data_IF_325113417674
#
_entry.id   IF_325113417674
#
_cell.length_a   1.000
_cell.length_b   1.000
_cell.length_c   1.000
_cell.angle_alpha   90.00
_cell.angle_beta   90.00
_cell.angle_gamma   90.00
#
_symmetry.space_group_name_H-M   'P 1'
#
loop_
_entity.id
_entity.type
_entity.pdbx_description
1 polymer ?
#
# COMPACT_ATOMS: atom_id res chain seq x y z
N UNK A 1 -37.53 -27.12 40.61
CA UNK A 1 -36.19 -27.75 41.30
C UNK A 1 -35.14 -28.29 40.30
N UNK A 2 -34.66 -27.85 39.26
CA UNK A 2 -33.80 -28.93 38.39
C UNK A 2 -32.78 -27.36 37.91
N UNK A 3 -31.49 -27.82 38.58
CA UNK A 3 -30.82 -26.15 38.17
C UNK A 3 -29.99 -26.41 36.96
N UNK A 4 -30.34 -25.83 36.12
CA UNK A 4 -29.23 -24.70 35.39
C UNK A 4 -28.29 -24.35 35.85
N UNK A 5 -27.03 -25.93 35.72
CA UNK A 5 -25.58 -25.20 36.02
C UNK A 5 -25.26 -24.74 33.98
N UNK A 6 -25.94 -23.74 34.02
CA UNK A 6 -24.86 -23.51 33.13
C UNK A 6 -23.25 -22.64 33.58
N UNK A 7 -22.66 -23.90 33.37
CA UNK A 7 -20.82 -23.31 33.50
C UNK A 7 -20.54 -22.58 32.99
N UNK A 8 -20.51 -21.59 34.01
CA UNK A 8 -19.55 -20.48 34.21
C UNK A 8 -18.22 -20.98 33.14
N UNK A 9 -17.84 -20.42 32.40
CA UNK A 9 -16.51 -20.72 31.44
C UNK A 9 -15.53 -20.16 31.89
N UNK A 10 -14.48 -20.85 32.77
CA UNK A 10 -13.30 -19.76 33.66
C UNK A 10 -12.54 -18.86 32.61
N UNK A 11 -12.91 -17.54 32.70
CA UNK A 11 -12.00 -16.72 32.02
C UNK A 11 -10.84 -17.09 32.52
N UNK A 12 -10.38 -17.50 31.34
CA UNK A 12 -9.26 -18.52 31.33
C UNK A 12 -7.82 -16.91 31.09
N UNK A 13 -7.58 -16.89 31.79
CA UNK A 13 -6.17 -15.68 32.19
C UNK A 13 -5.02 -15.93 31.00
N UNK A 14 -5.51 -14.72 30.00
CA UNK A 14 -4.12 -14.94 28.85
C UNK A 14 -3.31 -13.97 29.28
N UNK A 15 -2.17 -14.78 29.13
CA UNK A 15 -0.59 -15.15 28.97
C UNK A 15 0.23 -14.11 28.42
N UNK A 16 0.83 -13.42 27.82
CA UNK A 16 1.92 -12.91 26.72
C UNK A 16 3.01 -13.86 27.50
N UNK A 17 3.84 -14.09 26.26
CA UNK A 17 4.96 -15.09 26.55
C UNK A 17 6.00 -15.36 24.86
N UNK A 18 7.36 -15.52 24.97
CA UNK A 18 7.74 -15.87 24.32
C UNK A 18 7.13 -17.44 23.93
N UNK A 19 7.56 -17.13 22.54
CA UNK A 19 7.29 -18.57 21.91
C UNK A 19 8.35 -19.71 22.19
N UNK A 20 7.79 -20.76 22.21
CA UNK A 20 8.77 -22.22 22.08
C UNK A 20 9.19 -22.39 21.03
N UNK A 21 10.19 -23.10 20.90
CA UNK A 21 10.58 -23.29 19.60
C UNK A 21 10.00 -24.86 19.22
N UNK A 22 9.34 -25.37 19.72
CA UNK A 22 8.28 -26.51 19.44
C UNK A 22 6.74 -25.63 19.17
N UNK A 23 6.73 -24.90 19.45
CA UNK A 23 5.67 -23.89 18.67
C UNK A 23 5.27 -23.64 17.50
N UNK A 24 6.67 -23.35 16.57
CA UNK A 24 6.98 -22.98 15.30
C UNK A 24 6.00 -23.88 14.59
N UNK A 25 5.73 -25.36 13.94
CA UNK A 25 4.61 -25.67 13.50
C UNK A 25 3.02 -24.79 13.44
N UNK A 26 2.38 -24.88 14.93
CA UNK A 26 1.30 -24.38 15.18
C UNK A 26 1.08 -23.02 14.97
N UNK A 27 2.10 -21.90 14.88
CA UNK A 27 2.27 -20.74 15.08
C UNK A 27 2.43 -20.52 13.54
N UNK A 28 2.45 -21.11 12.34
CA UNK A 28 3.03 -21.57 10.79
C UNK A 28 1.25 -21.37 10.77
N UNK A 29 0.72 -22.86 11.03
CA UNK A 29 -0.50 -22.56 10.75
C UNK A 29 -1.39 -22.13 11.66
N UNK A 30 -1.16 -21.10 12.30
CA UNK A 30 -2.06 -20.38 12.81
C UNK A 30 -1.86 -18.55 11.79
N UNK A 31 -1.30 -18.89 11.54
CA UNK A 31 -0.83 -17.21 10.67
C UNK A 31 -1.16 -17.80 9.05
N UNK A 32 -1.19 -19.25 8.47
CA UNK A 32 -2.10 -19.61 7.37
C UNK A 32 -3.19 -19.75 7.81
N UNK A 33 -4.10 -19.61 8.25
CA UNK A 33 -5.14 -19.26 8.79
C UNK A 33 -5.74 -18.39 8.95
N UNK A 34 -5.15 -17.43 9.55
CA UNK A 34 -5.50 -15.74 9.67
C UNK A 34 -4.72 -14.96 8.18
N UNK A 35 -4.21 -15.31 6.98
CA UNK A 35 -3.47 -14.46 6.10
C UNK A 35 -3.59 -15.26 4.97
N UNK A 36 -3.80 -14.41 3.80
CA UNK A 36 -4.25 -15.10 2.70
C UNK A 36 -2.95 -15.96 2.47
N UNK A 37 -3.39 -16.80 1.30
CA UNK A 37 -2.46 -17.83 0.95
C UNK A 37 -1.11 -17.30 0.42
N UNK A 38 -1.18 -16.41 -0.49
CA UNK A 38 -0.06 -15.70 -1.50
C UNK A 38 1.05 -15.79 -0.69
N UNK A 39 0.76 -14.67 0.86
CA UNK A 39 1.52 -14.21 1.69
C UNK A 39 2.15 -15.36 2.26
N UNK A 40 1.96 -16.53 2.12
CA UNK A 40 3.02 -17.50 2.90
C UNK A 40 4.29 -17.91 2.38
N UNK A 41 4.81 -17.54 1.26
CA UNK A 41 6.16 -17.96 0.66
C UNK A 41 6.93 -16.93 1.44
N UNK A 42 6.20 -15.50 2.17
CA UNK A 42 7.35 -14.16 3.22
C UNK A 42 7.01 -14.21 4.71
N UNK A 43 6.48 -15.63 4.87
CA UNK A 43 6.29 -15.65 6.17
C UNK A 43 7.83 -16.06 7.11
N UNK A 44 8.06 -15.27 8.13
CA UNK A 44 9.20 -15.82 8.98
C UNK A 44 8.85 -15.84 10.48
N UNK A 45 9.74 -17.03 10.99
CA UNK A 45 8.92 -16.66 12.26
C UNK A 45 10.50 -16.59 13.12
N UNK A 46 11.03 -15.98 14.03
CA UNK A 46 12.17 -15.53 14.59
C UNK A 46 12.09 -16.33 16.23
N UNK A 47 12.36 -17.56 16.69
CA UNK A 47 11.46 -18.15 18.28
C UNK A 47 12.39 -17.16 19.05
N UNK A 48 13.51 -16.62 18.86
CA UNK A 48 14.22 -15.62 20.16
C UNK A 48 13.17 -13.97 20.07
N UNK A 49 12.27 -13.65 19.36
CA UNK A 49 11.53 -12.50 19.75
C UNK A 49 10.14 -12.80 19.26
N UNK A 50 9.26 -13.99 18.57
CA UNK A 50 8.39 -13.53 18.42
C UNK A 50 7.36 -14.53 19.61
N UNK A 51 6.39 -13.43 19.81
CA UNK A 51 5.62 -13.04 21.65
C UNK A 51 4.39 -14.00 20.63
N UNK A 52 3.70 -14.91 21.69
CA UNK A 52 2.44 -15.54 21.84
C UNK A 52 1.92 -15.13 22.69
N UNK A 53 -0.09 -15.35 22.67
CA UNK A 53 -0.63 -15.18 23.19
C UNK A 53 -1.27 -16.65 24.00
N UNK A 54 -1.46 -16.91 24.85
CA UNK A 54 -1.94 -18.17 25.33
C UNK A 54 -2.86 -18.27 26.67
N UNK A 55 -3.79 -18.74 26.40
CA UNK A 55 -4.75 -19.27 27.88
C UNK A 55 -4.80 -20.94 27.71
N UNK A 56 -4.13 -21.16 28.79
CA UNK A 56 -3.75 -22.24 29.17
C UNK A 56 -2.60 -22.80 28.39
N UNK A 57 -2.75 -24.15 27.75
CA UNK A 57 -1.80 -24.25 26.58
C UNK A 57 -2.22 -23.71 24.88
N UNK A 58 -3.65 -23.48 24.99
CA UNK A 58 -3.80 -22.75 23.79
C UNK A 58 -3.66 -21.95 23.37
N UNK A 59 -2.83 -21.67 21.79
CA UNK A 59 -2.57 -20.37 21.23
C UNK A 59 -4.19 -20.14 20.83
N UNK A 60 -3.73 -18.31 21.43
CA UNK A 60 -4.54 -17.41 20.84
C UNK A 60 -4.00 -16.30 19.54
N UNK A 61 -2.62 -16.24 19.37
CA UNK A 61 -2.45 -15.47 18.61
C UNK A 61 -0.79 -15.35 18.97
N UNK A 62 0.03 -14.58 17.89
CA UNK A 62 0.94 -14.00 18.16
C UNK A 62 1.91 -12.77 17.40
N UNK A 63 2.79 -12.29 17.62
CA UNK A 63 3.25 -11.01 16.90
C UNK A 63 4.85 -11.63 16.75
N UNK A 64 5.24 -11.13 15.18
CA UNK A 64 6.99 -12.11 15.01
C UNK A 64 7.62 -10.60 15.02
N UNK A 65 8.84 -10.42 15.85
CA UNK A 65 9.41 -9.04 15.45
C UNK A 65 10.83 -9.12 15.34
N UNK A 66 11.44 -8.47 14.84
CA UNK A 66 12.73 -8.25 13.85
C UNK A 66 13.62 -6.96 14.42
N UNK A 67 15.17 -7.45 14.90
CA UNK A 67 15.59 -6.56 15.57
C UNK A 67 17.01 -5.91 15.08
N UNK A 68 17.42 -5.06 14.39
CA UNK A 68 18.48 -4.96 13.33
C UNK A 68 18.94 -3.66 13.73
N UNK A 69 20.41 -3.82 13.78
CA UNK A 69 21.25 -2.52 14.12
C UNK A 69 21.18 -1.86 12.77
N UNK A 70 21.03 0.10 12.56
CA UNK A 70 21.17 0.09 11.46
C UNK A 70 22.27 1.48 11.76
N UNK A 71 22.69 2.71 10.96
CA UNK A 71 23.79 3.94 11.19
C UNK A 71 25.08 3.14 11.65
N UNK A 72 25.33 2.52 11.12
CA UNK A 72 26.66 1.88 11.93
C UNK A 72 26.49 1.09 13.79
N UNK A 73 25.09 0.73 13.70
CA UNK A 73 24.87 0.61 14.98
C UNK A 73 24.34 1.66 15.86
N UNK A 74 24.52 2.76 16.02
CA UNK A 74 23.56 3.82 16.54
C UNK A 74 22.46 3.89 17.17
N UNK A 75 21.37 3.10 15.86
CA UNK A 75 20.24 2.76 16.11
C UNK A 75 19.59 1.24 16.26
N UNK A 76 19.77 0.73 17.49
CA UNK A 76 19.21 -0.62 17.57
C UNK A 76 17.49 -0.94 17.09
N UNK A 77 17.52 -1.27 15.68
CA UNK A 77 15.66 -0.70 15.27
C UNK A 77 14.95 -2.39 15.85
N UNK A 78 13.50 -2.19 16.17
CA UNK A 78 12.61 -3.21 16.47
C UNK A 78 11.91 -2.95 15.20
N UNK A 79 11.00 -4.05 14.64
CA UNK A 79 10.31 -4.17 13.65
C UNK A 79 9.17 -5.25 13.91
N UNK A 80 8.17 -4.73 14.25
CA UNK A 80 6.77 -5.28 14.20
C UNK A 80 6.29 -5.76 13.18
N UNK A 81 6.78 -7.38 12.88
CA UNK A 81 5.86 -7.74 11.65
C UNK A 81 4.83 -8.34 11.90
N UNK A 82 4.42 -9.97 11.36
CA UNK A 82 3.10 -10.27 11.51
C UNK A 82 2.48 -10.50 12.70
N UNK A 83 1.41 -9.84 12.89
CA UNK A 83 0.52 -9.53 13.82
C UNK A 83 -0.92 -10.92 13.95
N UNK A 84 -0.92 -11.68 14.16
CA UNK A 84 -2.04 -12.63 14.34
C UNK A 84 -3.05 -13.10 15.20
N UNK A 85 -4.12 -13.45 15.09
CA UNK A 85 -5.22 -13.79 16.24
C UNK A 85 -5.85 -14.40 15.60
N UNK A 86 -6.31 -15.74 16.48
CA UNK A 86 -7.00 -16.72 15.93
C UNK A 86 -8.46 -16.19 16.11
N UNK A 87 -9.39 -17.05 15.08
CA UNK A 87 -10.75 -15.90 14.91
C UNK A 87 -11.70 -15.96 15.54
N UNK A 88 -11.27 -16.94 16.67
CA UNK A 88 -12.34 -17.27 17.99
C UNK A 88 -11.97 -15.78 19.53
N UNK A 89 -10.72 -15.63 19.17
CA UNK A 89 -10.61 -14.58 20.25
C UNK A 89 -10.16 -13.29 19.49
N UNK A 90 -10.49 -12.55 18.73
CA UNK A 90 -10.56 -11.90 17.68
C UNK A 90 -11.46 -10.50 18.78
N UNK A 91 -11.11 -9.58 19.02
CA UNK A 91 -12.14 -8.53 20.02
C UNK A 91 -12.10 -8.55 21.17
N UNK A 92 -10.82 -9.52 21.53
CA UNK A 92 -10.79 -9.98 22.81
C UNK A 92 -9.63 -9.04 23.73
N UNK A 93 -8.43 -7.98 22.76
CA UNK A 93 -8.23 -6.97 23.05
C UNK A 93 -6.91 -7.87 23.14
N UNK A 94 -6.18 -8.96 22.54
CA UNK A 94 -5.11 -10.18 22.61
C UNK A 94 -4.29 -8.82 21.81
N UNK A 95 -4.67 -8.41 20.39
CA UNK A 95 -3.64 -7.53 19.59
C UNK A 95 -3.14 -6.54 20.35
N UNK A 96 -4.06 -5.54 21.16
CA UNK A 96 -3.56 -4.80 21.82
C UNK A 96 -2.44 -5.23 23.15
N UNK A 97 -2.38 -6.32 23.64
CA UNK A 97 -1.30 -6.96 24.61
C UNK A 97 -0.52 -7.66 23.81
N UNK A 98 -0.86 -7.96 22.64
CA UNK A 98 0.42 -8.36 21.79
C UNK A 98 1.43 -7.27 21.81
N UNK A 99 1.18 -6.10 21.50
CA UNK A 99 2.00 -5.01 20.90
C UNK A 99 2.47 -4.14 21.83
N UNK A 100 1.58 -4.45 23.15
CA UNK A 100 2.71 -3.92 24.17
C UNK A 100 3.30 -4.49 24.91
N UNK A 101 3.14 -5.71 24.88
CA UNK A 101 4.27 -6.83 25.42
C UNK A 101 5.73 -6.67 24.35
N UNK A 102 5.13 -6.51 23.26
CA UNK A 102 6.27 -6.33 22.03
C UNK A 102 6.67 -5.35 22.11
N UNK A 103 6.28 -4.12 22.55
CA UNK A 103 7.01 -2.93 22.53
C UNK A 103 8.13 -2.94 23.51
N UNK A 104 7.74 -3.77 24.99
CA UNK A 104 8.04 -3.72 26.27
C UNK A 104 9.42 -4.57 25.57
N UNK A 105 9.22 -5.60 25.15
CA UNK A 105 10.52 -6.49 24.73
C UNK A 105 11.35 -6.02 23.77
N UNK A 106 11.23 -5.15 22.77
CA UNK A 106 12.13 -4.52 22.29
C UNK A 106 12.73 -3.34 23.30
N UNK A 107 12.09 -2.56 24.11
CA UNK A 107 12.82 -1.78 24.78
C UNK A 107 13.91 -2.57 26.05
N UNK A 108 13.57 -3.49 26.09
CA UNK A 108 14.61 -4.19 27.25
C UNK A 108 15.46 -4.95 26.43
N UNK A 109 15.49 -4.96 25.07
CA UNK A 109 16.25 -5.48 24.29
C UNK A 109 17.20 -4.50 23.34
N UNK A 110 17.17 -2.95 24.53
CA UNK A 110 18.05 -2.53 23.37
C UNK A 110 17.87 -1.20 22.39
N UNK A 111 16.61 -1.76 21.75
CA UNK A 111 15.80 -0.68 20.87
C UNK A 111 15.49 0.48 21.27
N UNK A 112 15.92 1.30 20.45
CA UNK A 112 15.55 2.87 20.58
C UNK A 112 14.90 3.11 19.50
N UNK A 113 14.46 2.65 18.52
CA UNK A 113 13.20 2.62 17.50
C UNK A 113 12.44 1.91 17.10
N UNK A 114 11.00 1.88 16.62
CA UNK A 114 10.82 0.88 16.41
C UNK A 114 9.63 1.23 15.20
N UNK A 115 9.76 0.27 14.15
CA UNK A 115 8.64 0.42 12.95
C UNK A 115 7.83 -0.65 12.84
N UNK A 116 6.56 -0.64 12.05
CA UNK A 116 5.84 -1.72 11.34
C UNK A 116 5.08 -1.47 10.11
N UNK A 117 5.08 -2.02 9.06
CA UNK A 117 4.27 -1.78 7.98
C UNK A 117 2.42 -2.04 7.64
N UNK A 118 1.93 -1.21 7.20
CA UNK A 118 0.42 -1.30 7.48
C UNK A 118 -0.16 -0.89 5.75
N UNK A 119 -0.99 -1.70 5.27
CA UNK A 119 -1.88 -1.55 4.34
C UNK A 119 -2.56 -0.18 4.50
N UNK A 120 -2.90 0.44 3.95
CA UNK A 120 -3.64 1.79 3.80
C UNK A 120 -5.26 1.75 3.77
N UNK A 121 -5.58 0.29 3.33
CA UNK A 121 -7.06 0.53 3.82
C UNK A 121 -7.41 -1.01 5.49
N UNK A 122 -6.34 -0.93 6.01
CA UNK A 122 -6.24 -1.47 7.39
C UNK A 122 -6.65 -0.35 8.53
N UNK A 123 -8.18 -0.58 9.00
CA UNK A 123 -7.95 0.55 9.80
C UNK A 123 -8.04 -0.31 11.65
N UNK A 124 -7.82 -1.19 11.37
CA UNK A 124 -7.87 -2.22 13.13
C UNK A 124 -5.96 -1.67 13.29
N UNK A 125 -5.17 -1.72 12.66
CA UNK A 125 -3.94 -1.45 12.23
C UNK A 125 -3.45 -0.43 12.99
N UNK A 126 -4.23 0.70 11.61
CA UNK A 126 -3.55 1.68 11.95
C UNK A 126 -4.39 2.21 13.59
N UNK A 127 -5.30 1.51 14.31
CA UNK A 127 -5.95 2.13 15.27
C UNK A 127 -4.95 1.70 16.58
N UNK A 128 -5.33 0.77 16.23
CA UNK A 128 -3.96 -0.46 17.38
C UNK A 128 -2.47 0.99 17.09
N UNK A 129 -1.77 0.58 16.46
CA UNK A 129 -0.49 1.78 16.43
C UNK A 129 -0.49 2.78 16.42
N UNK A 130 -1.54 3.76 16.35
CA UNK A 130 -2.18 5.08 16.43
C UNK A 130 -2.02 5.65 18.20
N UNK A 131 -2.59 4.30 18.95
CA UNK A 131 -3.40 3.98 20.33
C UNK A 131 -1.76 3.63 20.96
N UNK A 132 -0.75 3.21 20.61
CA UNK A 132 0.21 3.29 20.55
C UNK A 132 1.46 4.10 20.80
N UNK A 133 0.90 5.21 20.26
CA UNK A 133 1.91 6.70 19.70
C UNK A 133 2.61 6.61 18.37
N UNK A 134 2.87 5.39 17.68
CA UNK A 134 2.78 5.40 16.34
C UNK A 134 2.32 6.52 15.50
N UNK A 135 3.61 6.98 14.64
CA UNK A 135 2.85 7.73 13.37
C UNK A 135 3.94 7.35 11.65
N UNK A 136 2.64 7.82 10.73
CA UNK A 136 3.25 7.02 9.29
C UNK A 136 4.22 8.39 9.05
N UNK A 137 5.11 7.45 8.44
CA UNK A 137 6.73 8.55 8.00
C UNK A 137 6.66 9.00 6.23
N UNK A 138 6.64 10.40 5.83
CA UNK A 138 6.12 10.45 4.67
C UNK A 138 7.99 10.05 4.30
N UNK A 139 8.21 9.68 3.06
CA UNK A 139 9.70 9.41 2.24
C UNK A 139 10.47 10.24 2.83
N UNK A 140 10.31 11.81 3.30
CA UNK A 140 11.06 12.91 3.65
C UNK A 140 11.47 12.59 4.86
N UNK A 141 10.29 12.18 5.73
CA UNK A 141 10.52 11.54 7.15
C UNK A 141 11.67 10.26 7.40
N UNK A 142 11.19 8.96 6.37
CA UNK A 142 12.09 8.09 6.39
C UNK A 142 13.25 8.77 6.11
N UNK A 143 13.68 9.23 5.10
CA UNK A 143 15.34 9.57 4.95
C UNK A 143 15.78 10.41 6.02
N UNK A 144 14.94 11.55 6.37
CA UNK A 144 15.15 12.33 7.62
C UNK A 144 15.62 11.23 8.73
N UNK A 145 15.48 10.50 8.95
CA UNK A 145 15.19 9.50 9.93
C UNK A 145 16.30 8.57 10.05
N UNK A 146 16.55 7.82 8.70
CA UNK A 146 17.15 6.64 8.66
C UNK A 146 18.69 7.03 7.39
N UNK A 147 18.49 8.27 6.90
CA UNK A 147 19.27 8.68 5.73
C UNK A 147 19.61 7.37 4.95
N UNK A 148 21.01 7.00 5.12
CA UNK A 148 21.61 5.54 3.84
C UNK A 148 21.36 4.48 4.59
N UNK A 149 21.15 4.64 5.87
CA UNK A 149 20.13 3.00 6.26
C UNK A 149 19.00 2.69 5.90
N UNK A 150 18.36 3.93 4.80
CA UNK A 150 16.62 3.61 4.69
C UNK A 150 16.23 1.99 4.16
N UNK A 151 17.73 2.14 2.08
CA UNK A 151 17.32 0.39 2.38
C UNK A 151 17.23 -0.33 2.94
N UNK A 152 18.13 -0.39 3.85
CA UNK A 152 17.90 -1.58 5.23
C UNK A 152 16.59 -1.60 6.08
N UNK A 153 16.46 -0.79 6.22
CA UNK A 153 14.77 -0.72 6.80
C UNK A 153 13.83 -1.22 5.84
N UNK A 154 13.89 -0.84 4.86
CA UNK A 154 12.40 -1.47 3.42
C UNK A 154 13.27 -2.59 3.51
N UNK A 155 13.99 -3.80 3.66
CA UNK A 155 14.66 -4.88 3.38
C UNK A 155 13.77 -5.68 4.37
N UNK A 156 13.97 -5.09 6.01
CA UNK A 156 13.64 -5.36 6.93
C UNK A 156 12.14 -5.65 6.55
N UNK A 157 11.63 -4.84 6.37
CA UNK A 157 9.66 -4.66 6.60
C UNK A 157 9.64 -5.02 5.22
N UNK A 158 10.27 -5.76 4.65
CA UNK A 158 9.97 -6.39 3.13
C UNK A 158 9.30 -5.26 2.16
N UNK A 159 9.64 -4.01 2.31
CA UNK A 159 8.79 -3.12 1.34
C UNK A 159 9.49 -2.77 0.04
N UNK A 160 10.18 -3.61 -0.47
CA UNK A 160 10.93 -2.88 -1.93
C UNK A 160 9.79 -3.25 -3.00
N UNK A 161 8.92 -3.85 -2.51
CA UNK A 161 7.37 -3.85 -3.26
C UNK A 161 6.16 -3.74 -3.38
N UNK A 162 5.95 -3.32 -1.97
CA UNK A 162 4.57 -3.17 -1.06
C UNK A 162 3.96 -2.19 -1.73
N UNK A 163 2.83 -1.81 -2.60
CA UNK A 163 2.52 -1.20 -2.69
C UNK A 163 1.16 -0.55 -1.96
N UNK A 164 0.81 0.11 -1.55
CA UNK A 164 0.27 0.83 -0.18
C UNK A 164 0.20 0.60 0.65
N UNK A 165 1.27 0.66 1.40
CA UNK A 165 1.73 -0.34 2.50
C UNK A 165 3.39 1.52 3.66
N UNK A 166 2.28 1.48 4.33
CA UNK A 166 3.23 3.13 4.93
C UNK A 166 3.96 2.26 6.02
N UNK A 167 5.05 3.03 5.94
CA UNK A 167 5.91 2.91 7.36
C UNK A 167 5.58 3.79 8.37
N UNK A 168 4.86 2.92 9.46
CA UNK A 168 4.73 3.59 10.95
C UNK A 168 6.47 3.55 11.72
N UNK A 169 5.92 4.70 12.39
CA UNK A 169 7.41 4.67 13.19
C UNK A 169 7.14 5.26 14.78
N UNK A 170 7.78 4.66 15.77
CA UNK A 170 7.88 5.39 16.97
C UNK A 170 9.29 5.55 17.35
N UNK A 171 9.87 6.70 18.57
CA UNK A 171 10.76 6.27 19.15
C UNK A 171 10.38 5.76 20.00
N UNK A 172 11.49 4.60 21.05
CA UNK A 172 11.52 3.81 22.57
C UNK A 172 12.34 5.30 23.22
N UNK A 173 12.98 5.50 23.29
CA UNK A 173 14.42 6.31 24.38
C UNK A 173 14.24 7.81 24.08
N UNK A 174 13.97 8.03 25.63
CA UNK A 174 13.77 9.54 25.45
C UNK A 174 12.46 9.90 25.95
N UNK A 175 11.63 8.73 26.51
CA UNK A 175 10.13 8.90 27.07
C UNK A 175 9.82 8.73 28.39
N UNK A 176 10.57 9.46 29.22
CA UNK A 176 10.51 9.24 30.91
C UNK A 176 9.78 10.73 31.40
N UNK A 177 10.29 12.30 30.35
CA UNK A 177 9.81 13.43 30.75
C UNK A 177 9.48 14.08 29.14
N UNK A 178 7.90 14.88 29.29
CA UNK A 178 7.67 15.35 27.87
C UNK A 178 6.77 14.19 26.97
N UNK A 179 6.01 13.76 27.54
CA UNK A 179 4.65 14.29 26.49
C UNK A 179 4.70 15.34 25.90
N UNK A 180 5.35 14.87 24.25
CA UNK A 180 4.79 16.38 23.73
C UNK A 180 3.98 17.16 24.02
N UNK A 181 3.95 18.76 24.20
CA UNK A 181 2.97 19.12 25.10
C UNK A 181 2.12 18.74 23.77
N UNK A 182 0.54 18.96 24.01
CA UNK A 182 -0.87 18.33 23.35
C UNK A 182 -0.08 19.25 22.26
N UNK A 183 0.15 20.45 21.72
CA UNK A 183 0.32 21.15 21.26
C UNK A 183 1.18 20.98 19.88
N UNK A 184 2.06 19.66 19.31
CA UNK A 184 2.94 19.13 18.50
C UNK A 184 2.04 17.76 17.94
N UNK A 185 1.09 17.76 18.69
CA UNK A 185 0.56 16.08 17.96
C UNK A 185 -0.64 16.27 17.52
N UNK A 186 -0.78 17.44 17.06
CA UNK A 186 -2.07 18.10 16.83
C UNK A 186 -2.84 17.68 15.65
N UNK A 187 -2.19 16.54 14.32
CA UNK A 187 -2.71 15.69 13.58
C UNK A 187 -3.08 14.67 13.81
N UNK A 188 -4.19 13.80 14.00
CA UNK A 188 -4.41 12.38 14.40
C UNK A 188 -3.71 11.82 13.01
N UNK A 189 -2.92 10.59 12.99
CA UNK A 189 -2.75 9.62 11.82
C UNK A 189 -3.52 9.79 11.00
N UNK A 190 -2.97 9.52 9.69
CA UNK A 190 -3.87 9.71 8.37
C UNK A 190 -4.78 11.10 8.30
N UNK A 191 -4.31 12.01 8.77
CA UNK A 191 -4.81 13.47 8.26
C UNK A 191 -4.35 14.50 7.84
N UNK A 192 -3.17 14.06 6.63
CA UNK A 192 -2.30 15.05 6.43
C UNK A 192 -3.18 16.31 5.63
N UNK A 193 -2.91 17.47 5.95
CA UNK A 193 -2.94 18.69 5.79
C UNK A 193 -3.29 19.00 3.82
N UNK A 194 -3.71 19.86 3.28
CA UNK A 194 -3.92 19.56 2.17
C UNK A 194 -2.49 20.44 1.19
N UNK A 195 -2.14 21.09 2.15
CA UNK A 195 -0.50 21.28 1.43
C UNK A 195 0.43 20.08 1.44
N UNK A 196 0.22 19.38 2.11
CA UNK A 196 1.22 17.89 2.21
C UNK A 196 0.57 16.69 1.19
N UNK A 197 -1.07 16.73 0.70
CA UNK A 197 -1.77 16.05 0.16
C UNK A 197 -1.43 16.24 -1.30
N UNK A 198 -1.02 17.98 -1.35
CA UNK A 198 -0.95 18.03 -2.67
C UNK A 198 0.58 18.02 -3.10
N UNK A 199 1.62 18.21 -1.83
CA UNK A 199 3.00 17.55 -1.90
C UNK A 199 3.34 16.45 -2.48
N UNK A 200 2.69 15.47 -2.01
CA UNK A 200 2.43 13.61 -2.01
C UNK A 200 2.17 13.61 -3.60
N UNK A 201 0.76 14.60 -3.89
CA UNK A 201 0.44 14.31 -5.67
C UNK A 201 1.61 14.78 -6.38
N UNK A 202 2.20 16.29 -6.01
CA UNK A 202 3.46 16.45 -7.12
C UNK A 202 4.80 15.53 -7.26
N UNK A 203 4.54 15.21 -5.92
CA UNK A 203 5.90 14.06 -5.87
C UNK A 203 5.62 13.14 -6.65
N UNK A 204 4.17 12.40 -7.03
CA UNK A 204 3.75 11.29 -7.42
C UNK A 204 4.18 11.33 -9.25
N UNK A 205 3.70 12.60 -9.70
CA UNK A 205 3.69 13.39 -10.82
C UNK A 205 4.73 13.51 -11.38
N UNK A 206 6.21 14.17 -10.56
CA UNK A 206 7.50 14.31 -10.51
C UNK A 206 8.10 13.12 -11.18
N UNK A 207 7.94 11.52 -9.71
CA UNK A 207 8.32 10.78 -9.98
C UNK A 207 7.70 9.35 -11.43
N UNK A 208 6.14 10.26 -11.86
CA UNK A 208 5.98 9.57 -13.23
C UNK A 208 6.25 10.15 -14.81
N UNK A 209 6.92 11.41 -13.83
CA UNK A 209 7.74 12.01 -15.80
C UNK A 209 9.04 11.34 -15.33
N UNK A 210 9.45 11.05 -14.65
CA UNK A 210 11.31 10.66 -14.39
C UNK A 210 11.35 9.46 -14.55
N UNK A 211 10.15 8.74 -14.82
CA UNK A 211 9.82 7.02 -15.22
C UNK A 211 9.48 7.20 -16.35
N UNK A 212 8.75 7.91 -17.02
CA UNK A 212 8.54 8.53 -18.83
C UNK A 212 9.80 8.50 -19.71
N UNK A 213 10.83 9.67 -18.86
CA UNK A 213 12.07 9.89 -18.90
C UNK A 213 12.62 8.71 -19.22
N UNK A 214 12.90 7.84 -18.57
CA UNK A 214 13.64 6.47 -18.35
C UNK A 214 13.13 5.19 -19.38
N UNK A 215 11.71 5.59 -19.73
CA UNK A 215 11.13 4.91 -21.01
C UNK A 215 11.90 5.24 -22.69
N UNK A 216 12.08 6.37 -22.65
CA UNK A 216 12.26 7.35 -23.56
C UNK A 216 13.29 7.26 -24.14
N UNK A 217 14.20 7.09 -23.03
CA UNK A 217 15.82 6.84 -23.21
C UNK A 217 16.27 5.65 -23.34
N UNK A 218 15.60 4.61 -22.87
CA UNK A 218 15.89 3.62 -23.26
C UNK A 218 15.15 2.61 -24.14
N UNK A 219 13.79 3.22 -25.02
CA UNK A 219 13.54 2.91 -26.35
C UNK A 219 13.57 3.53 -27.25
N UNK A 220 14.70 4.27 -27.60
CA UNK A 220 15.66 5.47 -28.25
C UNK A 220 14.18 6.75 -28.68
N UNK A 221 13.50 6.89 -27.78
CA UNK A 221 12.16 7.65 -28.59
C UNK A 221 12.34 9.57 -28.14
N UNK A 222 13.86 9.54 -28.23
CA UNK A 222 14.58 10.85 -28.46
C UNK A 222 13.84 11.56 -29.55
N UNK A 223 13.90 11.20 -31.05
CA UNK A 223 13.52 11.42 -32.31
C UNK A 223 12.14 11.97 -32.08
N UNK A 224 11.02 11.10 -31.52
CA UNK A 224 9.61 11.93 -31.71
C UNK A 224 9.10 13.21 -30.96
N UNK A 225 10.56 13.24 -29.77
CA UNK A 225 10.39 14.49 -29.49
C UNK A 225 10.94 15.89 -29.96
N UNK A 226 12.05 15.76 -30.67
CA UNK A 226 12.75 16.53 -31.46
C UNK A 226 12.04 17.29 -33.02
N UNK A 227 11.20 15.35 -33.69
CA UNK A 227 11.22 16.15 -34.79
C UNK A 227 9.59 17.05 -34.98
N UNK A 228 10.52 18.38 -35.54
CA UNK A 228 9.82 19.64 -35.78
C UNK A 228 8.53 19.00 -37.33
N UNK A 229 8.59 17.98 -37.79
CA UNK A 229 7.15 17.64 -38.67
C UNK A 229 6.13 17.13 -37.55
N UNK A 230 6.02 17.01 -36.38
CA UNK A 230 4.88 16.71 -35.73
C UNK A 230 4.70 18.22 -34.83
N UNK A 231 3.29 18.31 -34.59
CA UNK A 231 2.66 19.57 -34.06
C UNK A 231 3.62 19.70 -32.77
N UNK A 232 3.85 20.83 -32.26
CA UNK A 232 4.77 20.85 -30.88
C UNK A 232 3.42 20.88 -29.69
N UNK A 233 2.22 20.54 -29.98
CA UNK A 233 1.35 20.51 -29.04
C UNK A 233 0.84 18.78 -28.85
N UNK A 234 1.25 18.21 -29.94
CA UNK A 234 1.23 16.76 -29.86
C UNK A 234 2.22 16.08 -29.18
N UNK A 235 3.79 16.74 -29.54
CA UNK A 235 4.54 16.26 -29.04
C UNK A 235 4.53 16.47 -26.91
N UNK A 236 4.12 17.97 -26.56
CA UNK A 236 4.04 18.01 -25.31
C UNK A 236 2.72 17.14 -24.93
N UNK A 237 1.99 17.06 -25.47
CA UNK A 237 0.72 16.21 -24.45
C UNK A 237 1.25 14.85 -24.82
N UNK A 238 1.75 14.41 -25.86
CA UNK A 238 2.94 12.84 -25.06
C UNK A 238 3.61 12.75 -23.92
N UNK A 239 4.25 14.02 -23.86
CA UNK A 239 5.53 14.20 -22.95
C UNK A 239 4.62 14.32 -21.69
N UNK A 240 3.79 15.04 -22.03
CA UNK A 240 3.00 14.89 -20.53
C UNK A 240 1.69 14.11 -20.12
N UNK A 241 1.93 13.01 -21.06
CA UNK A 241 0.49 11.45 -20.63
C UNK A 241 1.12 11.27 -19.12
N UNK A 242 1.39 10.44 -19.21
CA UNK A 242 1.47 10.47 -17.49
C UNK A 242 0.86 10.83 -16.49
N UNK A 243 1.33 12.48 -16.62
CA UNK A 243 0.39 13.64 -15.93
C UNK A 243 -0.69 13.21 -16.17
N UNK A 244 -1.25 13.41 -17.38
CA UNK A 244 -3.20 13.74 -17.03
C UNK A 244 -3.36 12.45 -17.07
N UNK A 245 -2.41 11.38 -17.48
CA UNK A 245 -3.85 9.72 -16.88
C UNK A 245 -3.43 9.54 -15.59
N UNK A 246 -2.45 10.09 -14.59
CA UNK A 246 -2.63 10.41 -13.16
C UNK A 246 -3.77 10.90 -12.41
N UNK A 247 -4.22 12.17 -13.13
CA UNK A 247 -4.36 13.16 -12.65
C UNK A 247 -5.95 13.20 -13.04
N UNK A 248 -6.13 12.63 -14.14
CA UNK A 248 -7.62 12.06 -14.39
C UNK A 248 -8.65 11.26 -13.35
N UNK A 249 -7.39 10.04 -13.02
CA UNK A 249 -7.52 9.21 -12.05
C UNK A 249 -7.91 9.68 -10.64
N UNK A 250 -7.06 10.14 -10.47
CA UNK A 250 -6.79 11.07 -9.31
C UNK A 250 -8.38 12.21 -8.84
N UNK A 251 -8.68 12.41 -9.48
CA UNK A 251 -9.73 14.03 -9.60
C UNK A 251 -10.82 13.30 -9.88
N UNK A 252 -11.11 11.79 -10.65
CA UNK A 252 -12.18 11.06 -10.85
C UNK A 252 -12.56 10.18 -9.40
N UNK A 253 -11.41 10.00 -8.86
CA UNK A 253 -11.66 9.17 -7.33
C UNK A 253 -12.28 10.27 -6.40
N UNK A 254 -11.47 11.61 -6.45
CA UNK A 254 -11.74 12.50 -5.60
C UNK A 254 -12.88 13.32 -5.63
N UNK A 255 -13.56 13.17 -6.85
CA UNK A 255 -15.31 13.55 -7.11
C UNK A 255 -16.17 12.85 -6.91
N UNK A 256 -15.82 11.17 -7.26
CA UNK A 256 -16.73 10.26 -6.60
C UNK A 256 -16.62 10.25 -5.23
N UNK A 257 -15.34 10.36 -4.84
CA UNK A 257 -15.18 10.57 -3.08
C UNK A 257 -16.11 11.71 -2.50
N UNK A 258 -15.94 12.61 -2.65
CA UNK A 258 -16.97 13.84 -2.41
C UNK A 258 -18.80 13.57 -2.72
N UNK A 259 -19.03 13.05 -4.01
CA UNK A 259 -20.33 12.62 -4.45
C UNK A 259 -20.74 11.49 -3.22
N UNK A 260 -20.14 10.47 -3.00
CA UNK A 260 -20.29 9.73 -1.70
C UNK A 260 -20.30 10.15 -0.29
N UNK A 261 -20.08 11.20 -0.31
CA UNK A 261 -19.77 11.92 1.35
C UNK A 261 -18.71 11.15 1.90
N UNK A 262 -17.71 10.02 1.51
CA UNK A 262 -16.35 9.74 2.29
C UNK A 262 -15.17 10.86 2.28
N UNK A 263 -15.05 10.99 3.59
CA UNK A 263 -13.89 11.49 4.03
C UNK A 263 -12.44 11.02 3.33
N UNK A 264 -11.64 11.68 2.43
CA UNK A 264 -10.89 10.49 1.74
C UNK A 264 -9.22 11.71 2.04
N UNK A 265 -8.09 11.21 2.33
CA UNK A 265 -6.75 11.57 2.25
C UNK A 265 -6.35 11.27 0.60
N UNK A 266 -4.95 12.00 -0.26
CA UNK A 266 -4.71 11.34 -0.70
C UNK A 266 -3.51 11.07 -0.44
N UNK A 267 -2.54 9.66 -0.60
CA UNK A 267 -0.93 9.52 0.11
C UNK A 267 -0.74 8.78 -1.68
N UNK A 268 1.00 9.20 -1.42
CA UNK A 268 1.68 8.38 -2.21
C UNK A 268 2.74 7.26 -2.18
N UNK A 269 2.56 6.24 -2.78
CA UNK A 269 3.27 5.13 -2.77
C UNK A 269 5.06 5.07 -2.51
N UNK A 270 5.43 5.63 -1.63
CA UNK A 270 6.95 6.15 -1.25
C UNK A 270 7.47 4.75 -2.00
N UNK A 271 7.25 3.39 -1.77
CA UNK A 271 8.44 2.46 -1.99
C UNK A 271 8.25 1.72 -3.35
N UNK A 272 6.97 2.15 -3.60
CA UNK A 272 6.68 1.72 -5.45
C UNK A 272 7.45 2.02 -6.02
N UNK A 273 7.93 3.51 -6.04
CA UNK A 273 8.60 4.36 -7.01
C UNK A 273 10.03 3.14 -7.40
N UNK A 274 10.80 1.90 -6.74
CA UNK A 274 11.31 1.44 -6.67
C UNK A 274 11.47 0.43 -7.73
N UNK A 275 9.60 -0.08 -8.18
CA UNK A 275 9.57 -0.85 -9.01
C UNK A 275 8.84 0.42 -10.69
N UNK A 276 8.22 1.48 -10.06
CA UNK A 276 7.86 2.24 -11.15
C UNK A 276 9.15 2.78 -11.60
N UNK A 277 10.63 2.97 -11.45
CA UNK A 277 11.71 3.00 -11.80
C UNK A 277 12.72 1.89 -12.99
N UNK A 278 12.48 0.76 -11.97
CA UNK A 278 13.12 -0.74 -12.12
C UNK A 278 12.26 -1.23 -13.30
N UNK A 279 11.40 -0.89 -13.18
CA UNK A 279 10.59 -2.43 -14.87
C UNK A 279 10.77 -1.01 -15.83
N UNK A 280 10.39 -0.14 -16.46
CA UNK A 280 10.95 0.52 -17.46
C UNK A 280 12.02 0.45 -17.96
N UNK A 281 13.28 0.26 -17.00
CA UNK A 281 14.72 0.12 -17.12
C UNK A 281 15.07 -1.34 -17.55
N UNK A 282 14.67 -2.23 -17.19
CA UNK A 282 15.03 -3.44 -17.55
C UNK A 282 14.03 -4.34 -18.27
N UNK A 283 12.68 -3.81 -18.54
CA UNK A 283 11.87 -4.73 -18.88
C UNK A 283 11.44 -3.37 -20.41
N UNK A 284 11.67 -2.21 -20.29
CA UNK A 284 11.66 -1.31 -21.81
C UNK A 284 9.78 -1.39 -21.41
N UNK A 285 9.26 -1.25 -20.12
CA UNK A 285 7.96 -0.77 -20.10
C UNK A 285 7.09 -0.21 -19.15
N UNK A 286 6.35 0.86 -19.22
CA UNK A 286 5.95 2.11 -18.20
C UNK A 286 5.33 0.89 -17.01
N UNK A 287 5.36 1.53 -15.75
CA UNK A 287 4.92 1.04 -14.46
C UNK A 287 4.54 2.14 -13.44
N UNK A 288 3.37 2.17 -13.77
CA UNK A 288 2.46 3.35 -13.23
C UNK A 288 2.53 3.01 -11.73
N UNK A 289 3.04 4.32 -11.08
CA UNK A 289 2.50 4.40 -9.69
C UNK A 289 1.71 5.80 -9.43
N UNK A 290 0.68 5.37 -9.24
CA UNK A 290 -0.39 6.77 -9.12
C UNK A 290 -0.99 7.48 -7.71
N UNK A 291 -0.32 6.31 -6.62
CA UNK A 291 -0.84 6.74 -5.12
C UNK A 291 -2.31 6.25 -4.97
N UNK A 292 -2.71 6.84 -4.19
CA UNK A 292 -3.97 6.61 -3.71
C UNK A 292 -4.99 7.31 -2.91
N UNK A 293 -6.44 7.51 -3.33
CA UNK A 293 -7.65 8.06 -1.91
C UNK A 293 -7.95 7.11 -1.08
N UNK A 294 -7.10 7.13 0.55
CA UNK A 294 -7.46 6.40 1.53
C UNK A 294 -8.12 7.09 2.36
N UNK A 295 -8.94 6.42 3.31
CA UNK A 295 -10.16 6.86 3.76
C UNK A 295 -9.66 7.45 5.28
N UNK A 296 -9.76 9.27 5.09
CA UNK A 296 -9.16 10.01 6.48
C UNK A 296 -9.33 9.41 7.57
N UNK A 297 -8.22 9.34 8.75
CA UNK A 297 -8.10 9.49 9.95
C UNK A 297 -7.78 7.72 9.97
N UNK A 298 -7.56 7.53 11.32
CA UNK A 298 -7.30 6.30 12.06
C UNK A 298 -8.71 5.29 12.73
N UNK A 299 -10.09 6.26 13.43
CA UNK A 299 -11.02 5.63 13.79
C UNK A 299 -12.24 5.45 12.79
N UNK A 300 -11.89 4.65 11.79
CA UNK A 300 -13.45 3.81 10.90
C UNK A 300 -12.97 2.51 10.91
N UNK A 301 -13.95 1.71 10.22
CA UNK A 301 -14.21 0.39 9.89
C UNK A 301 -14.55 -0.21 8.86
N UNK A 302 -13.47 -1.20 8.36
CA UNK A 302 -13.79 -1.57 6.93
C UNK A 302 -14.86 -1.81 6.66
N UNK A 303 -15.73 -2.68 7.01
CA UNK A 303 -16.75 -2.86 6.78
C UNK A 303 -17.92 -2.23 6.63
N UNK A 304 -18.07 -0.51 7.01
CA UNK A 304 -18.96 0.57 6.94
C UNK A 304 -18.33 1.16 5.88
N UNK A 305 -17.15 1.08 5.65
CA UNK A 305 -16.57 2.16 4.44
C UNK A 305 -16.39 1.41 3.20
N UNK A 306 -16.07 -0.09 3.23
CA UNK A 306 -15.58 -1.03 2.01
C UNK A 306 -16.89 -0.56 0.68
N UNK A 307 -18.01 -0.53 0.92
CA UNK A 307 -19.12 -0.33 -0.47
C UNK A 307 -18.52 1.07 -1.18
N UNK A 308 -18.46 2.08 -0.49
CA UNK A 308 -17.85 3.23 -0.57
C UNK A 308 -16.34 3.57 -1.76
N UNK A 309 -15.64 3.30 -0.21
CA UNK A 309 -14.06 3.04 -1.33
C UNK A 309 -14.21 1.77 -2.52
N UNK A 310 -14.96 1.03 -2.86
CA UNK A 310 -15.02 0.16 -3.58
C UNK A 310 -16.12 0.65 -4.94
N UNK A 311 -17.07 1.69 -4.73
CA UNK A 311 -17.78 2.50 -5.98
C UNK A 311 -16.77 3.51 -6.60
N UNK A 312 -15.57 4.26 -5.40
CA UNK A 312 -15.14 5.70 -6.11
C UNK A 312 -13.91 3.82 -7.12
N UNK A 313 -13.31 3.23 -6.42
CA UNK A 313 -12.52 2.26 -7.12
C UNK A 313 -13.04 1.63 -8.44
N UNK A 314 -13.99 1.61 -8.21
CA UNK A 314 -15.04 1.15 -9.66
C UNK A 314 -14.93 2.40 -10.83
N UNK A 315 -15.50 3.26 -10.28
CA UNK A 315 -16.03 4.29 -11.09
C UNK A 315 -14.96 4.96 -12.12
N UNK A 316 -13.74 5.05 -10.94
CA UNK A 316 -12.39 5.17 -11.53
C UNK A 316 -11.89 4.17 -12.56
N UNK A 317 -11.66 2.89 -12.39
CA UNK A 317 -11.01 1.86 -13.39
C UNK A 317 -12.23 2.48 -14.48
N UNK A 318 -13.28 2.40 -14.24
CA UNK A 318 -14.39 2.22 -15.42
C UNK A 318 -13.90 3.47 -16.83
N UNK A 319 -13.51 4.73 -15.77
CA UNK A 319 -13.09 5.56 -17.31
C UNK A 319 -11.84 5.51 -17.24
N UNK A 320 -10.78 4.88 -16.54
CA UNK A 320 -9.51 4.33 -17.41
C UNK A 320 -9.70 3.28 -18.72
N UNK A 321 -10.73 2.42 -18.13
CA UNK A 321 -11.06 1.34 -19.92
C UNK A 321 -11.36 2.46 -20.57
N UNK A 322 -12.61 3.21 -20.58
CA UNK A 322 -13.21 3.97 -21.52
C UNK A 322 -12.17 4.93 -22.54
N UNK A 323 -10.77 5.60 -21.37
CA UNK A 323 -10.32 6.62 -22.05
C UNK A 323 -8.66 5.44 -22.83
N UNK A 324 -8.60 4.32 -22.47
CA UNK A 324 -8.24 3.53 -23.60
C UNK A 324 -8.69 2.94 -24.21
N UNK A 325 -9.63 2.54 -25.00
CA UNK A 325 -10.94 2.15 -25.61
C UNK A 325 -11.14 3.25 -25.90
N UNK A 326 -10.55 4.51 -26.21
CA UNK A 326 -11.08 6.00 -27.30
C UNK A 326 -9.93 6.22 -27.51
N UNK A 327 -8.25 5.64 -26.91
CA UNK A 327 -7.26 6.28 -27.24
C UNK A 327 -6.61 5.11 -28.62
N UNK A 328 -7.34 3.94 -28.08
CA UNK A 328 -7.03 2.78 -29.16
C UNK A 328 -7.93 3.02 -30.32
N UNK A 329 -9.41 3.33 -30.82
CA UNK A 329 -9.97 3.59 -31.43
C UNK A 329 -9.52 4.99 -32.58
N UNK A 330 -9.50 5.70 -31.68
CA UNK A 330 -8.94 7.29 -32.27
C UNK A 330 -7.86 6.90 -32.96
N UNK A 331 -6.90 6.23 -32.67
CA UNK A 331 -5.79 5.66 -33.48
C UNK A 331 -5.66 4.70 -34.89
N UNK A 332 -6.60 3.72 -34.20
CA UNK A 332 -7.19 3.02 -35.76
C UNK A 332 -7.95 3.55 -37.07
N UNK A 333 -8.93 4.43 -36.62
CA UNK A 333 -9.01 5.65 -37.36
C UNK A 333 -8.25 6.44 -38.10
N UNK A 334 -7.28 7.05 -37.09
CA UNK A 334 -5.91 7.89 -37.85
C UNK A 334 -5.00 7.26 -38.19
N UNK A 335 -4.39 5.78 -38.35
CA UNK A 335 -3.88 4.83 -38.92
C UNK A 335 -4.68 4.72 -40.60
N UNK A 336 -5.98 4.87 -40.73
CA UNK A 336 -6.82 4.11 -41.86
C UNK A 336 -6.60 5.88 -42.64
N UNK A 337 -6.61 6.61 -42.12
CA UNK A 337 -6.80 7.77 -43.10
C UNK A 337 -5.43 8.45 -43.27
N UNK A 338 -3.97 8.12 -43.53
CA UNK A 338 -2.73 8.79 -43.79
C UNK A 338 -2.08 7.76 -44.01
N UNK A 339 -0.94 8.32 -45.42
CA UNK A 339 0.07 7.69 -45.92
C UNK A 339 1.23 8.23 -45.14
N UNK A 340 1.44 8.91 -44.23
CA UNK A 340 2.31 9.21 -42.75
C UNK A 340 2.03 8.24 -41.56
N UNK A 341 1.41 7.67 -41.38
CA UNK A 341 0.97 6.73 -40.49
C UNK A 341 2.26 6.06 -39.03
N UNK A 342 3.44 6.50 -39.58
CA UNK A 342 4.67 5.67 -39.06
C UNK A 342 4.90 6.42 -37.98
N UNK A 343 5.20 7.55 -37.57
CA UNK A 343 5.52 8.42 -36.62
C UNK A 343 4.55 8.52 -35.61
N UNK A 344 3.73 9.07 -35.63
CA UNK A 344 1.97 8.51 -34.72
C UNK A 344 2.04 7.74 -33.94
N UNK A 345 2.08 6.72 -34.98
CA UNK A 345 2.11 5.23 -34.17
C UNK A 345 3.06 5.18 -32.77
N UNK A 346 4.20 5.56 -33.06
CA UNK A 346 5.06 5.39 -31.35
C UNK A 346 4.63 6.14 -30.54
N UNK A 347 3.73 7.23 -30.98
CA UNK A 347 3.54 8.20 -29.53
C UNK A 347 2.06 7.20 -29.30
N UNK A 348 1.43 6.80 -29.66
CA UNK A 348 0.15 6.36 -29.33
C UNK A 348 0.01 5.30 -28.89
N UNK A 349 1.64 4.58 -29.08
CA UNK A 349 1.63 3.27 -28.72
C UNK A 349 2.33 2.56 -27.11
N UNK A 350 3.08 4.05 -26.96
CA UNK A 350 4.09 4.37 -25.48
C UNK A 350 2.55 4.82 -24.79
N UNK A 351 1.55 5.54 -24.93
CA UNK A 351 0.80 5.89 -24.54
C UNK A 351 -0.58 5.08 -23.96
N UNK A 352 -0.49 4.12 -25.01
CA UNK A 352 -1.62 3.12 -24.75
C UNK A 352 -0.93 2.22 -23.58
N UNK A 353 0.58 1.75 -23.58
CA UNK A 353 1.32 0.90 -23.27
C UNK A 353 0.64 1.38 -21.37
N UNK A 354 0.86 2.52 -21.36
CA UNK A 354 1.00 3.25 -20.09
C UNK A 354 -0.69 3.36 -19.17
N UNK A 355 -1.51 3.49 -20.02
CA UNK A 355 -2.49 3.20 -19.60
C UNK A 355 -3.31 1.83 -19.77
N UNK A 356 -2.76 0.87 -20.55
CA UNK A 356 -2.97 -0.54 -20.36
C UNK A 356 -2.65 -0.98 -19.04
N UNK A 357 -1.09 -0.48 -19.19
CA UNK A 357 -0.52 -0.81 -17.38
C UNK A 357 -1.11 -0.94 -16.69
N UNK A 358 -1.74 0.61 -16.68
CA UNK A 358 -2.58 1.16 -15.57
C UNK A 358 -3.57 0.39 -15.16
N UNK A 359 -4.65 0.18 -16.01
CA UNK A 359 -6.18 -0.39 -16.54
C UNK A 359 -5.46 -1.82 -15.37
N UNK A 360 -4.64 -2.65 -16.19
CA UNK A 360 -4.39 -4.05 -15.42
C UNK A 360 -3.97 -3.66 -14.14
N UNK A 361 -2.91 -2.96 -13.28
CA UNK A 361 -2.97 -2.91 -12.12
C UNK A 361 -4.38 -2.66 -11.26
N UNK A 362 -5.28 -1.68 -11.81
CA UNK A 362 -6.25 -1.39 -11.43
C UNK A 362 -7.85 -2.18 -11.27
N UNK A 363 -7.39 -3.23 -12.40
CA UNK A 363 -8.36 -4.29 -12.35
C UNK A 363 -7.90 -6.04 -12.16
N UNK A 364 -7.00 -6.09 -12.12
CA UNK A 364 -6.32 -7.57 -11.81
C UNK A 364 -5.72 -7.71 -10.72
N UNK A 365 -4.93 -7.10 -9.91
CA UNK A 365 -3.81 -6.85 -9.13
C UNK A 365 -4.08 -6.78 -7.79
N UNK A 366 -5.14 -7.37 -7.64
CA UNK A 366 -6.00 -7.63 -6.00
C UNK A 366 -4.77 -8.20 -4.45
N UNK A 367 -4.26 -8.76 -5.03
CA UNK A 367 -2.92 -9.17 -4.10
C UNK A 367 -2.03 -8.93 -4.03
N UNK A 368 -1.35 -8.84 -2.58
CA UNK A 368 0.04 -8.71 -2.29
C UNK A 368 1.19 -8.92 -3.08
N UNK A 369 1.90 -8.07 -3.77
CA UNK A 369 2.09 -6.73 -2.83
C UNK A 369 1.85 -5.29 -3.52
N UNK A 370 0.38 -5.40 -4.72
CA UNK A 370 -0.22 -4.77 -4.89
C UNK A 370 -1.95 -4.29 -4.49
N UNK A 371 -2.23 -4.35 -3.09
CA UNK A 371 -3.13 -4.65 -2.78
C UNK A 371 -4.00 -3.13 -2.92
N UNK A 372 -2.35 -2.08 -2.65
CA UNK A 372 -3.20 -0.66 -2.80
C UNK A 372 -3.47 -0.02 -4.04
N UNK A 373 -3.51 -0.66 -5.36
CA UNK A 373 -4.18 -0.70 -6.46
C UNK A 373 -5.98 -0.99 -6.23
N UNK A 374 -6.89 -0.27 -6.93
CA UNK A 374 -8.17 -0.23 -7.07
C UNK A 374 -8.96 -1.63 -7.06
N UNK A 375 -7.90 -2.89 -8.08
CA UNK A 375 -8.36 -3.82 -8.34
C UNK A 375 -8.84 -4.60 -6.66
N UNK A 376 -7.98 -4.22 -5.51
CA UNK A 376 -8.28 -4.95 -4.08
C UNK A 376 -9.79 -4.68 -3.87
N UNK A 377 -10.14 -2.86 -3.94
CA UNK A 377 -11.37 -2.72 -3.46
C UNK A 377 -12.42 -2.97 -4.03
N UNK A 378 -12.35 -3.45 -5.33
CA UNK A 378 -13.45 -4.00 -6.64
C UNK A 378 -13.57 -5.00 -6.30
N UNK A 379 -12.68 -5.80 -5.55
CA UNK A 379 -12.98 -7.15 -5.47
C UNK A 379 -13.77 -7.44 -3.96
N UNK A 380 -13.12 -6.59 -2.98
CA UNK A 380 -14.14 -5.99 -1.87
C UNK A 380 -15.46 -6.15 -2.15
N UNK A 381 -15.71 -5.04 -3.19
CA UNK A 381 -17.00 -4.59 -3.14
C UNK A 381 -18.40 -5.77 -4.15
N UNK A 382 -17.23 -6.44 -4.92
CA UNK A 382 -18.27 -7.50 -5.52
C UNK A 382 -17.38 -8.41 -6.41
N UNK A 383 -16.94 -9.48 -5.78
CA UNK A 383 -16.23 -10.64 -6.89
C UNK A 383 -16.73 -10.70 -8.38
N UNK A 384 -18.03 -10.36 -8.30
CA UNK A 384 -18.83 -10.31 -10.04
C UNK A 384 -18.29 -9.17 -10.54
N UNK A 385 -18.29 -8.12 -9.81
CA UNK A 385 -17.61 -6.80 -10.66
C UNK A 385 -16.58 -6.91 -10.77
N UNK A 386 -15.88 -7.50 -10.29
CA UNK A 386 -14.17 -7.79 -10.57
C UNK A 386 -14.22 -8.41 -11.72
N UNK A 387 -14.73 -9.63 -12.22
CA UNK A 387 -14.57 -10.42 -12.97
C UNK A 387 -15.54 -9.58 -14.06
N UNK A 388 -16.01 -8.72 -13.96
CA UNK A 388 -17.12 -8.03 -15.12
C UNK A 388 -16.13 -7.07 -15.59
N UNK A 389 -15.71 -6.24 -14.65
CA UNK A 389 -14.32 -5.24 -15.11
C UNK A 389 -12.91 -5.89 -15.88
N UNK A 390 -12.76 -6.76 -15.08
CA UNK A 390 -11.37 -7.81 -16.22
C UNK A 390 -11.88 -8.10 -17.34
N UNK A 391 -12.87 -8.71 -17.76
CA UNK A 391 -13.65 -9.15 -19.30
C UNK A 391 -13.83 -8.06 -19.94
N UNK A 392 -14.22 -7.10 -19.22
CA UNK A 392 -14.39 -5.69 -20.17
C UNK A 392 -12.54 -5.20 -20.43
N UNK A 393 -11.92 -5.17 -19.85
CA UNK A 393 -10.48 -4.37 -19.70
C UNK A 393 -9.84 -5.75 -20.92
N UNK A 394 -10.02 -6.75 -20.85
CA UNK A 394 -9.57 -7.63 -21.15
C UNK A 394 -10.29 -7.47 -23.10
N UNK A 395 -11.07 -7.19 -22.97
CA UNK A 395 -12.19 -6.92 -24.30
C UNK A 395 -11.08 -5.69 -25.07
N UNK A 396 -10.97 -4.47 -24.36
CA UNK A 396 -10.29 -3.57 -25.25
C UNK A 396 -9.04 -3.57 -25.35
N UNK A 397 -8.45 -4.75 -24.42
CA UNK A 397 -7.00 -5.02 -25.07
C UNK A 397 -6.98 -5.46 -26.29
N UNK A 398 -7.61 -6.50 -26.24
CA UNK A 398 -7.58 -7.72 -27.03
C UNK A 398 -7.99 -7.19 -28.61
N UNK A 399 -9.40 -7.12 -28.50
CA UNK A 399 -10.46 -6.25 -29.99
C UNK A 399 -10.69 -4.98 -30.26
N UNK A 400 -9.61 -4.17 -29.60
CA UNK A 400 -9.82 -2.63 -29.61
C UNK A 400 -8.32 -2.02 -30.48
#
# INVERSE_FOLDING_TARGET
>A
MSGNQVGEAAVTEVKIRLMRESETSAIRALMEKTFEVYLRPIFYIHPESTLVAVAGERLLGGINLDIYPIRGGAIRMGYLGWLYISEDARGLGIGRMLVAAALDFLRKAGCSDVAACIEGDNPSSFKQLASQGFTPLTLSGQFKRFGTSLPKVWKHASRFFDIGYFLWHKKLVGSVEQSPSATAQKTAPFEPTWKEQARSFLTTELFALAMWGILILRNQLIPLITDTAIPILLRLLWLCFPLLAIAIRTLTMGLVARTTGLPVVYTAWDTANVLGFLFPLVIGWPFPVPGNWYRRGTAWQLAKDAQKLGIIALTTTLVEIASLAVLKTSWVQLLQSRSGAVEISLHARSAMQFLSMLCLCDTLLFFYPFCGFNASRIRRLSPWLTAATSMLLLVVIVFL
#
